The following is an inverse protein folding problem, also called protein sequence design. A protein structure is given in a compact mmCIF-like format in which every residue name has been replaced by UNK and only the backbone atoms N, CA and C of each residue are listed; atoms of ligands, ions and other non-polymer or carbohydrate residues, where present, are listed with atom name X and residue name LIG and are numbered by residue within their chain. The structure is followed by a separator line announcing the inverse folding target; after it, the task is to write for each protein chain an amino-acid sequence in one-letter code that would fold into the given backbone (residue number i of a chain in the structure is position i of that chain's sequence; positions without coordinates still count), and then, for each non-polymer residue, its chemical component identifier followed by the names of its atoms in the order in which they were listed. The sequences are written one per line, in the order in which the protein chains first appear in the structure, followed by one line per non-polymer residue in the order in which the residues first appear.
data_IF_073529030339
#
_entry.id   IF_073529030339
#
_cell.length_a   1.000
_cell.length_b   1.000
_cell.length_c   1.000
_cell.angle_alpha   90.00
_cell.angle_beta   90.00
_cell.angle_gamma   90.00
#
_symmetry.space_group_name_H-M   'P 1'
#
loop_
_entity.id
_entity.type
_entity.pdbx_description
1 polymer ?
#
# COMPACT_ATOMS: atom_id res chain seq x y z
N UNK A 1 14.28 -6.75 13.49
CA UNK A 1 12.90 -6.36 13.47
C UNK A 1 12.22 -6.86 11.77
N UNK A 2 11.58 -7.28 11.52
CA UNK A 2 10.81 -7.81 10.15
C UNK A 2 10.71 -6.21 9.38
N UNK A 3 11.06 -6.05 8.35
CA UNK A 3 10.76 -4.71 7.78
C UNK A 3 8.88 -4.81 6.96
N UNK A 4 8.31 -3.90 7.49
CA UNK A 4 7.02 -4.00 7.10
C UNK A 4 6.67 -3.19 5.86
N UNK A 5 6.18 -4.04 5.00
CA UNK A 5 5.63 -4.18 3.54
C UNK A 5 4.34 -4.44 3.90
N UNK A 6 3.05 -3.74 3.97
CA UNK A 6 1.53 -3.56 4.32
C UNK A 6 1.06 -4.36 3.18
N UNK A 7 1.54 -4.43 1.70
CA UNK A 7 0.33 -5.22 0.99
C UNK A 7 0.88 -6.55 1.13
N UNK A 8 1.93 -7.07 1.48
CA UNK A 8 2.64 -8.35 1.04
C UNK A 8 1.99 -9.02 2.88
N UNK A 9 1.82 -8.11 3.52
CA UNK A 9 0.78 -8.49 4.84
C UNK A 9 -0.25 -8.93 4.60
N UNK A 10 -1.10 -7.63 3.84
CA UNK A 10 -2.26 -7.68 3.74
C UNK A 10 -2.44 -9.18 2.67
N UNK A 11 -1.92 -9.17 1.82
CA UNK A 11 -1.87 -10.37 0.77
C UNK A 11 -1.59 -11.63 1.62
N UNK A 12 -0.65 -11.85 2.74
CA UNK A 12 -0.55 -13.36 3.64
C UNK A 12 -1.76 -13.80 4.37
N UNK A 13 -2.26 -12.57 5.14
CA UNK A 13 -3.44 -12.38 5.80
C UNK A 13 -4.60 -13.01 5.37
N UNK A 14 -4.99 -12.41 4.04
CA UNK A 14 -6.23 -12.92 3.26
C UNK A 14 -6.38 -14.21 2.54
N UNK A 15 -5.05 -14.33 2.08
CA UNK A 15 -4.60 -16.04 1.42
C UNK A 15 -4.98 -16.89 2.66
N UNK A 16 -4.08 -16.70 3.55
CA UNK A 16 -4.35 -17.59 4.80
C UNK A 16 -5.79 -17.57 5.28
N UNK A 17 -6.46 -16.93 5.24
CA UNK A 17 -7.71 -17.02 5.78
C UNK A 17 -8.56 -17.39 4.18
N UNK A 18 -7.95 -17.24 3.31
CA UNK A 18 -8.90 -18.42 2.26
C UNK A 18 -8.36 -19.65 2.75
N UNK A 19 -7.70 -20.20 2.84
CA UNK A 19 -6.95 -21.32 2.93
C UNK A 19 -7.68 -22.19 3.59
N UNK A 20 -7.85 -21.11 5.22
CA UNK A 20 -8.56 -21.79 6.16
C UNK A 20 -10.04 -22.10 6.26
N UNK A 21 -10.65 -21.54 5.24
CA UNK A 21 -12.30 -21.03 4.96
C UNK A 21 -12.76 -22.61 4.35
N UNK A 22 -13.66 -23.05 4.50
CA UNK A 22 -14.62 -24.33 3.82
C UNK A 22 -15.14 -23.34 2.35
N UNK A 23 -15.74 -21.73 2.77
CA UNK A 23 -16.21 -21.17 2.25
C UNK A 23 -15.50 -19.31 2.08
N UNK A 24 -14.92 -18.88 1.11
CA UNK A 24 -14.55 -17.77 1.37
C UNK A 24 -15.59 -16.58 0.44
N UNK A 25 -15.82 -15.28 1.29
CA UNK A 25 -16.51 -14.37 0.73
C UNK A 25 -16.19 -12.96 1.29
N UNK A 26 -16.28 -12.02 -0.04
CA UNK A 26 -15.94 -11.06 0.03
C UNK A 26 -17.22 -10.17 -0.47
N UNK A 27 -17.21 -9.20 1.17
CA UNK A 27 -19.33 -8.46 1.03
C UNK A 27 -19.70 -9.75 0.86
N UNK A 28 -20.71 -10.04 0.02
CA UNK A 28 -21.94 -10.89 -0.28
C UNK A 28 -21.36 -11.77 -1.86
N UNK A 29 -20.28 -11.79 -2.38
CA UNK A 29 -19.73 -12.59 -3.14
C UNK A 29 -19.02 -13.82 -2.83
N UNK A 30 -19.29 -14.70 -3.02
CA UNK A 30 -18.08 -16.22 -3.05
C UNK A 30 -17.28 -16.32 -4.20
N UNK A 31 -16.07 -16.33 -3.23
CA UNK A 31 -14.68 -16.52 -4.38
C UNK A 31 -14.45 -18.35 -4.31
N UNK A 32 -15.08 -18.51 -5.95
CA UNK A 32 -14.48 -20.32 -5.60
C UNK A 32 -13.43 -20.09 -6.73
N UNK A 33 -12.35 -19.63 -6.81
CA UNK A 33 -11.16 -19.37 -7.14
C UNK A 33 -10.09 -20.90 -6.51
N UNK A 34 -9.40 -21.58 -7.29
CA UNK A 34 -8.29 -22.48 -6.65
C UNK A 34 -7.29 -21.25 -6.03
N UNK A 35 -6.76 -21.83 -5.17
CA UNK A 35 -5.49 -21.11 -4.26
C UNK A 35 -4.74 -20.46 -5.45
N UNK A 36 -4.12 -21.34 -6.65
CA UNK A 36 -3.35 -20.79 -7.52
C UNK A 36 -4.06 -19.01 -7.64
N UNK A 37 -5.25 -19.61 -8.65
CA UNK A 37 -5.87 -18.06 -8.73
C UNK A 37 -6.60 -17.11 -8.24
N UNK A 38 -6.77 -17.41 -6.96
CA UNK A 38 -6.79 -16.38 -6.14
C UNK A 38 -5.49 -15.67 -5.42
N UNK A 39 -3.83 -16.21 -5.33
CA UNK A 39 -2.96 -15.73 -5.12
C UNK A 39 -2.43 -14.66 -6.35
N UNK A 40 -3.02 -15.24 -7.46
CA UNK A 40 -2.78 -14.42 -9.21
C UNK A 40 -4.01 -13.26 -8.85
N UNK A 41 -4.50 -13.37 -8.48
CA UNK A 41 -5.72 -11.81 -8.13
C UNK A 41 -5.10 -11.33 -7.03
N UNK A 42 -4.54 -11.50 -6.23
CA UNK A 42 -3.89 -10.89 -5.29
C UNK A 42 -2.82 -9.70 -5.98
N UNK A 43 -1.77 -10.70 -6.10
CA UNK A 43 -0.76 -10.20 -6.64
C UNK A 43 -1.22 -9.38 -7.99
N UNK A 44 -2.23 -9.30 -8.81
CA UNK A 44 -2.47 -8.47 -9.79
C UNK A 44 -2.99 -6.80 -8.79
N UNK A 45 -2.67 -6.84 -7.95
CA UNK A 45 -2.55 -5.13 -7.15
C UNK A 45 -1.46 -4.52 -7.47
N UNK A 46 -0.49 -4.49 -7.88
CA UNK A 46 0.88 -4.74 -8.28
C UNK A 46 0.95 -3.70 -9.99
N UNK A 47 2.14 -2.90 -10.28
CA UNK A 47 2.08 -3.05 -11.19
C UNK A 47 2.28 -3.94 -12.52
N UNK A 48 2.29 -3.92 -13.84
CA UNK A 48 2.49 -4.79 -14.56
C UNK A 48 3.79 -5.05 -15.04
N UNK A 49 4.47 -4.25 -14.58
CA UNK A 49 6.37 -4.98 -14.83
C UNK A 49 6.25 -6.06 -14.17
N UNK A 50 6.53 -5.45 -12.51
CA UNK A 50 6.48 -6.53 -11.52
C UNK A 50 5.64 -7.46 -11.16
N UNK A 51 4.48 -7.48 -11.81
CA UNK A 51 3.03 -8.39 -11.70
C UNK A 51 3.81 -9.55 -12.64
N UNK A 52 4.29 -9.60 -14.28
CA UNK A 52 4.83 -10.16 -15.17
C UNK A 52 6.05 -11.17 -14.36
N UNK A 53 7.06 -10.23 -14.08
CA UNK A 53 8.09 -11.28 -13.43
C UNK A 53 7.90 -12.30 -11.89
N UNK A 54 6.74 -11.38 -11.39
CA UNK A 54 5.89 -12.66 -10.47
C UNK A 54 5.56 -13.53 -11.29
N UNK A 55 4.71 -13.59 -12.07
CA UNK A 55 4.25 -14.65 -12.51
C UNK A 55 5.30 -15.67 -13.00
N UNK A 56 6.47 -15.07 -14.24
CA UNK A 56 7.04 -15.98 -14.70
C UNK A 56 8.41 -16.84 -13.64
N UNK A 57 8.40 -16.41 -12.49
CA UNK A 57 9.25 -16.45 -11.38
C UNK A 57 8.41 -17.69 -10.57
N UNK A 58 7.62 -17.29 -10.13
CA UNK A 58 6.85 -17.91 -9.88
C UNK A 58 5.59 -19.16 -9.77
N UNK A 59 4.63 -18.84 -10.67
CA UNK A 59 3.79 -19.68 -11.13
C UNK A 59 4.44 -20.08 -12.79
N UNK A 60 4.88 -21.19 -12.31
CA UNK A 60 4.51 -22.48 -13.63
C UNK A 60 3.42 -21.87 -14.87
N UNK A 61 4.05 -20.88 -16.07
CA UNK A 61 3.20 -20.21 -16.55
C UNK A 61 1.27 -20.25 -16.10
N UNK A 62 1.21 -19.79 -15.85
CA UNK A 62 -0.82 -19.99 -15.74
C UNK A 62 -1.10 -20.42 -17.16
N UNK A 63 -1.70 -21.69 -17.37
CA UNK A 63 -1.78 -21.97 -18.58
C UNK A 63 -2.92 -21.06 -19.46
N UNK A 64 -2.74 -21.05 -20.62
CA UNK A 64 -3.61 -19.81 -21.53
C UNK A 64 -5.05 -19.64 -20.74
N UNK A 65 -5.74 -20.55 -20.71
CA UNK A 65 -6.85 -20.50 -19.72
C UNK A 65 -7.23 -20.02 -18.52
N UNK A 66 -6.46 -20.05 -17.88
CA UNK A 66 -6.13 -19.73 -16.58
C UNK A 66 -5.57 -18.45 -16.81
N UNK A 67 -5.11 -18.45 -17.94
CA UNK A 67 -4.11 -16.53 -17.87
C UNK A 67 -5.45 -15.96 -18.75
N UNK A 68 -6.21 -16.46 -19.89
CA UNK A 68 -7.36 -15.93 -20.24
C UNK A 68 -8.28 -15.54 -18.84
N UNK A 69 -8.76 -16.21 -18.19
CA UNK A 69 -9.19 -16.04 -16.79
C UNK A 69 -8.92 -14.80 -16.48
N UNK A 70 -7.87 -14.78 -15.55
CA UNK A 70 -7.00 -13.52 -15.35
C UNK A 70 -7.62 -12.42 -15.82
N UNK A 71 -7.39 -12.78 -17.14
CA UNK A 71 -7.56 -11.53 -17.63
C UNK A 71 -8.75 -10.70 -18.22
N UNK A 72 -9.67 -12.11 -18.85
CA UNK A 72 -10.97 -11.28 -18.89
C UNK A 72 -12.33 -11.74 -17.90
N UNK A 73 -12.12 -12.82 -17.04
CA UNK A 73 -12.76 -13.20 -16.56
C UNK A 73 -13.94 -12.63 -15.97
N UNK A 74 -15.59 -12.30 -15.79
CA UNK A 74 -16.00 -11.63 -14.98
C UNK A 74 -15.59 -11.97 -13.46
N UNK A 75 -15.65 -13.07 -13.02
CA UNK A 75 -15.64 -13.05 -11.34
C UNK A 75 -13.71 -12.69 -11.08
N UNK A 76 -12.74 -12.91 -11.87
CA UNK A 76 -11.70 -12.45 -11.30
C UNK A 76 -11.81 -10.81 -11.50
N UNK A 77 -12.09 -10.13 -12.53
CA UNK A 77 -11.98 -8.83 -12.55
C UNK A 77 -12.71 -8.28 -11.34
N UNK A 78 -13.86 -8.96 -10.88
CA UNK A 78 -14.73 -8.34 -10.06
C UNK A 78 -14.20 -8.69 -8.95
N UNK A 79 -13.16 -9.96 -8.31
CA UNK A 79 -12.65 -9.95 -7.08
C UNK A 79 -11.45 -9.22 -7.38
N UNK A 80 -10.49 -8.78 -8.09
CA UNK A 80 -9.94 -7.70 -7.78
C UNK A 80 -10.15 -6.83 -7.58
N UNK A 81 -11.71 -6.03 -7.86
CA UNK A 81 -12.15 -4.60 -7.49
C UNK A 81 -12.18 -4.87 -5.97
N UNK A 82 -13.12 -5.89 -5.86
CA UNK A 82 -13.18 -6.19 -4.45
C UNK A 82 -12.00 -6.02 -3.81
N UNK A 83 -11.25 -6.66 -3.86
CA UNK A 83 -9.94 -7.06 -3.03
C UNK A 83 -9.16 -5.49 -3.23
N UNK A 84 -9.05 -4.54 -4.41
CA UNK A 84 -8.66 -3.45 -4.26
C UNK A 84 -9.53 -2.53 -3.48
N UNK A 85 -10.60 -2.84 -3.20
CA UNK A 85 -11.18 -1.82 -2.23
C UNK A 85 -11.13 -2.30 -0.74
N UNK A 86 -10.92 -3.22 -0.78
CA UNK A 86 -10.83 -4.00 0.74
C UNK A 86 -9.43 -3.33 1.34
N UNK A 87 -8.33 -3.58 0.66
CA UNK A 87 -7.40 -2.87 0.92
C UNK A 87 -7.04 -1.92 0.95
N UNK A 88 -7.79 -1.03 -0.11
CA UNK A 88 -7.51 0.00 0.11
C UNK A 88 -8.04 0.88 1.08
N UNK A 89 -9.20 0.66 2.10
CA UNK A 89 -9.45 0.93 3.40
C UNK A 89 -8.46 0.68 4.48
N UNK A 90 -8.40 -0.57 4.38
CA UNK A 90 -7.56 -1.17 5.24
C UNK A 90 -5.97 -0.51 5.32
N UNK A 91 -5.53 -0.13 3.97
CA UNK A 91 -3.89 0.52 4.07
C UNK A 91 -4.20 2.02 4.36
N UNK A 92 -5.24 2.57 4.49
CA UNK A 92 -5.52 3.93 4.96
C UNK A 92 -5.60 3.87 6.49
N UNK A 93 -6.54 3.02 7.18
CA UNK A 93 -6.36 2.47 8.66
C UNK A 93 -5.25 2.23 9.14
N UNK A 94 -4.21 1.83 8.44
CA UNK A 94 -2.71 1.43 8.84
C UNK A 94 -1.77 2.82 9.09
N UNK A 95 -2.09 3.22 7.71
CA UNK A 95 -1.17 4.43 8.15
C UNK A 95 -1.67 5.67 8.62
N UNK A 96 -3.39 5.91 9.51
CA UNK A 96 -3.40 6.24 10.00
C UNK A 96 -3.21 5.89 11.43
N UNK A 97 -3.65 4.91 11.89
CA UNK A 97 -3.82 4.04 13.47
C UNK A 97 -2.63 3.32 13.69
N UNK A 98 -1.51 3.63 12.92
CA UNK A 98 -0.19 3.25 13.58
C UNK A 98 1.04 4.29 13.65
N UNK A 99 2.12 4.21 14.94
CA UNK A 99 3.02 5.34 14.00
C UNK A 99 4.32 4.62 13.74
N UNK A 100 4.91 4.88 12.62
CA UNK A 100 6.20 4.54 11.67
C UNK A 100 7.41 5.30 12.05
N UNK A 101 8.55 4.78 11.94
CA UNK A 101 9.66 5.23 11.77
C UNK A 101 10.01 5.98 10.17
N UNK A 102 10.86 7.11 10.03
CA UNK A 102 10.69 7.49 8.80
C UNK A 102 11.48 6.34 8.14
N UNK A 103 12.20 5.62 8.13
CA UNK A 103 12.27 4.29 7.68
C UNK A 103 11.51 3.54 7.06
N UNK A 104 10.98 3.21 7.73
CA UNK A 104 9.31 2.54 7.69
C UNK A 104 8.33 3.36 6.83
N UNK A 105 8.57 4.82 6.30
CA UNK A 105 7.22 5.04 5.87
C UNK A 105 7.96 5.28 4.26
N UNK A 106 9.53 5.62 4.10
CA UNK A 106 10.01 5.35 3.24
C UNK A 106 9.97 4.08 2.37
N UNK A 107 9.89 2.57 3.53
CA UNK A 107 9.55 1.59 2.75
C UNK A 107 7.82 1.22 2.46
N UNK A 108 7.04 1.86 2.67
CA UNK A 108 5.37 2.21 3.11
C UNK A 108 5.34 2.79 1.57
N UNK A 109 6.24 4.36 1.10
CA UNK A 109 6.24 4.78 -0.27
C UNK A 109 6.21 3.91 -1.17
N UNK A 110 7.55 3.16 -0.78
CA UNK A 110 8.24 2.51 -2.09
C UNK A 110 7.36 1.93 -2.66
N UNK A 111 6.53 0.67 -1.60
CA UNK A 111 5.66 -0.25 -1.87
C UNK A 111 4.45 0.03 -2.50
N UNK A 112 3.67 1.20 -1.84
CA UNK A 112 2.82 2.34 -2.71
C UNK A 112 2.94 2.60 -4.12
N UNK A 113 4.26 3.12 -4.73
CA UNK A 113 4.62 3.33 -5.70
C UNK A 113 4.55 1.99 -6.55
N UNK A 114 4.74 1.01 -6.02
CA UNK A 114 4.72 -0.26 -7.18
C UNK A 114 2.87 -1.05 -6.70
N UNK A 115 2.07 -0.52 -6.37
CA UNK A 115 0.62 -0.62 -6.62
C UNK A 115 0.15 -0.05 -7.92
N UNK A 116 -0.80 -0.90 -8.62
CA UNK A 116 -1.56 -0.07 -9.87
C UNK A 116 -2.05 1.59 -9.74
N UNK A 117 -2.36 2.08 -10.49
CA UNK A 117 -2.37 3.54 -10.29
C UNK A 117 -3.64 3.75 -9.48
N UNK A 118 -4.96 2.83 -10.03
CA UNK A 118 -6.49 3.01 -9.88
C UNK A 118 -6.15 2.45 -8.17
N UNK A 119 -5.60 1.61 -7.48
CA UNK A 119 -5.36 1.59 -6.38
C UNK A 119 -4.56 2.63 -5.41
N UNK A 120 -3.71 2.97 -6.04
CA UNK A 120 -3.05 3.96 -5.80
C UNK A 120 -3.77 5.17 -5.45
N UNK A 121 -4.38 5.54 -6.23
CA UNK A 121 -5.85 6.69 -6.18
C UNK A 121 -6.91 6.60 -5.19
N UNK A 122 -7.43 5.15 -4.54
CA UNK A 122 -8.28 4.98 -3.87
C UNK A 122 -7.60 4.92 -2.54
N UNK A 123 -6.11 4.65 -2.08
CA UNK A 123 -5.75 5.05 -1.03
C UNK A 123 -5.71 6.39 -1.32
N UNK A 124 -4.74 7.36 -2.10
CA UNK A 124 -4.55 8.58 -1.73
C UNK A 124 -5.14 9.77 -1.58
N UNK A 125 -6.42 9.55 -2.68
CA UNK A 125 -7.89 10.58 -2.50
C UNK A 125 -8.39 10.86 -1.12
N UNK A 126 -8.82 9.96 -0.20
CA UNK A 126 -8.81 10.07 0.75
C UNK A 126 -7.65 10.30 1.66
N UNK A 127 -6.90 10.02 1.84
CA UNK A 127 -6.01 10.46 2.62
C UNK A 127 -5.51 12.30 2.36
N UNK A 128 -5.42 12.49 1.10
CA UNK A 128 -5.44 13.75 0.96
C UNK A 128 -6.51 14.97 1.30
N UNK A 129 -7.59 14.14 1.16
CA UNK A 129 -8.41 15.19 1.30
C UNK A 129 -8.54 14.83 3.16
N UNK A 130 -8.06 14.12 4.00
CA UNK A 130 -8.05 14.09 5.78
C UNK A 130 -6.82 15.41 5.52
N UNK A 131 -5.55 15.04 4.88
CA UNK A 131 -4.83 16.22 5.00
C UNK A 131 -5.14 17.71 4.83
N UNK A 132 -6.12 17.76 3.77
CA UNK A 132 -7.10 19.35 3.67
C UNK A 132 -7.44 19.79 4.92
N UNK A 133 -8.01 19.00 5.51
CA UNK A 133 -9.39 18.70 6.39
C UNK A 133 -8.50 18.88 7.53
N UNK A 134 -7.47 18.65 7.84
CA UNK A 134 -6.53 18.56 9.26
C UNK A 134 -5.88 20.06 9.05
N UNK A 135 -5.22 20.31 7.96
CA UNK A 135 -5.10 21.78 7.73
C UNK A 135 -5.78 22.83 8.07
N UNK A 136 -7.16 23.06 7.43
CA UNK A 136 -8.24 24.08 7.78
C UNK A 136 -8.26 24.51 9.13
N UNK A 137 -8.51 22.57 9.84
CA UNK A 137 -8.50 22.66 11.37
C UNK A 137 -7.55 23.45 12.14
N UNK A 138 -6.43 22.84 12.12
CA UNK A 138 -5.54 23.87 12.30
C UNK A 138 -4.97 25.04 12.45
N UNK A 139 -5.65 25.53 11.22
CA UNK A 139 -5.32 27.02 10.91
C UNK A 139 -6.93 27.79 11.82
N UNK A 140 -7.84 27.20 11.68
CA UNK A 140 -8.54 28.07 12.38
C UNK A 140 -8.08 27.80 13.97
N UNK A 141 -7.85 26.60 14.32
CA UNK A 141 -7.02 26.80 15.99
C UNK A 141 -5.99 28.26 16.36
N UNK A 142 -5.25 27.68 15.43
CA UNK A 142 -4.13 29.28 15.38
C UNK A 142 -4.67 30.75 15.44
N UNK A 143 -5.68 30.46 14.14
CA UNK A 143 -6.42 31.92 14.05
C UNK A 143 -7.45 32.45 15.56
N UNK A 144 -8.03 31.43 16.06
CA UNK A 144 -8.69 31.40 17.24
C UNK A 144 -7.94 31.53 18.36
N UNK A 145 -6.83 31.31 18.22
CA UNK A 145 -5.52 31.33 19.78
C UNK A 145 -6.19 29.96 20.79
N UNK A 146 -6.95 29.00 20.18
CA UNK A 146 -7.43 27.37 20.75
C UNK A 146 -5.81 26.76 20.58
N UNK A 147 -6.10 25.87 22.09
CA UNK A 147 -4.94 24.87 21.64
C UNK A 147 -5.46 23.78 20.47
N UNK A 148 -4.74 23.64 19.53
CA UNK A 148 -4.99 22.42 18.66
C UNK A 148 -5.10 21.35 18.81
N UNK A 149 -5.85 20.25 18.31
CA UNK A 149 -5.87 19.02 19.39
C UNK A 149 -4.84 18.25 18.81
N UNK A 150 -3.94 17.49 19.82
CA UNK A 150 -2.41 16.97 19.60
C UNK A 150 -2.71 15.67 18.50
N UNK A 151 -3.94 15.45 18.81
CA UNK A 151 -4.40 13.97 17.76
C UNK A 151 -4.27 14.60 16.38
N UNK A 152 -4.55 15.44 15.95
CA UNK A 152 -4.60 16.24 14.54
C UNK A 152 -3.13 16.37 14.15
N UNK A 153 -2.44 16.52 14.77
CA UNK A 153 -1.43 17.01 14.66
C UNK A 153 -0.72 15.29 14.60
N UNK A 154 -0.90 14.64 15.09
CA UNK A 154 -0.59 13.31 14.87
C UNK A 154 -0.74 12.85 13.73
N UNK A 155 -2.02 12.80 13.62
CA UNK A 155 -2.37 12.66 12.11
C UNK A 155 -1.59 13.42 10.96
N UNK A 156 -1.47 14.78 10.89
CA UNK A 156 -0.97 15.66 9.77
C UNK A 156 0.54 15.43 9.71
N UNK A 157 1.41 14.78 10.72
CA UNK A 157 2.79 14.60 10.54
C UNK A 157 2.67 12.96 10.01
N UNK A 158 2.05 12.03 10.92
CA UNK A 158 1.94 10.78 9.80
C UNK A 158 1.63 11.12 8.26
N UNK A 159 0.96 11.50 8.06
CA UNK A 159 0.10 11.84 6.47
C UNK A 159 1.45 12.66 5.52
N UNK A 160 1.92 13.36 6.28
CA UNK A 160 3.03 14.32 5.37
C UNK A 160 4.18 13.56 5.90
N UNK A 161 4.72 13.08 6.63
CA UNK A 161 5.99 11.66 6.49
C UNK A 161 5.92 10.94 5.25
N UNK A 162 4.64 10.04 5.52
CA UNK A 162 4.38 9.10 4.31
C UNK A 162 4.33 10.30 3.03
N UNK A 163 3.48 10.75 2.36
CA UNK A 163 3.29 11.93 1.42
C UNK A 163 4.65 12.42 0.79
N UNK A 164 5.49 13.15 1.51
CA UNK A 164 6.85 13.67 1.57
C UNK A 164 8.16 12.65 0.77
N UNK A 165 7.77 11.56 1.55
CA UNK A 165 8.65 9.94 0.91
C UNK A 165 8.05 10.16 -0.43
N UNK A 166 6.88 9.89 -0.59
CA UNK A 166 5.87 9.37 -2.05
C UNK A 166 6.50 10.45 -2.63
N UNK A 167 6.73 11.63 -2.79
CA UNK A 167 6.82 13.30 -3.61
C UNK A 167 8.59 12.53 -3.98
N UNK A 168 9.40 12.44 -2.80
CA UNK A 168 10.87 12.42 -2.70
C UNK A 168 11.24 11.24 -4.00
N UNK A 169 10.15 10.16 -4.13
CA UNK A 169 10.55 9.09 -4.75
C UNK A 169 9.89 9.29 -6.41
N UNK A 170 8.29 10.00 -6.43
CA UNK A 170 8.15 9.95 -7.86
C UNK A 170 7.46 11.26 -7.45
N UNK A 171 8.07 12.10 -8.05
CA UNK A 171 7.26 13.92 -8.04
C UNK A 171 5.92 13.49 -8.76
N UNK A 172 5.09 14.17 -8.02
CA UNK A 172 3.44 14.20 -8.54
C UNK A 172 3.26 15.87 -8.21
N UNK A 173 1.90 15.82 -8.70
CA UNK A 173 0.35 16.99 -8.80
C UNK A 173 0.75 17.31 -7.00
N UNK A 174 1.03 16.56 -6.38
CA UNK A 174 0.00 16.63 -4.51
C UNK A 174 0.82 17.74 -3.99
N UNK A 175 2.19 17.96 -4.38
CA UNK A 175 3.45 18.90 -4.14
C UNK A 175 2.67 19.94 -3.23
N UNK A 176 1.89 20.73 -3.88
CA UNK A 176 0.97 21.68 -3.04
C UNK A 176 0.57 21.37 -1.94
N UNK A 177 -0.35 20.45 -1.68
CA UNK A 177 -1.51 20.36 -0.24
C UNK A 177 0.16 19.31 0.73
N UNK A 178 1.02 18.81 0.22
CA UNK A 178 2.21 18.37 1.31
C UNK A 178 2.49 19.71 1.64
N UNK A 179 3.07 20.52 0.88
CA UNK A 179 3.77 21.30 0.94
C UNK A 179 2.66 22.59 2.24
N UNK A 180 1.38 22.55 2.08
CA UNK A 180 0.57 23.28 2.94
C UNK A 180 0.63 22.37 4.47
N UNK A 181 0.80 21.76 4.30
CA UNK A 181 1.11 20.46 5.60
C UNK A 181 2.39 20.91 6.43
N UNK A 182 3.29 20.78 5.65
CA UNK A 182 4.47 21.23 5.70
C UNK A 182 4.66 22.55 7.05
N UNK A 183 4.13 23.56 6.62
CA UNK A 183 4.23 25.33 6.83
C UNK A 183 3.57 24.71 7.84
N UNK A 184 2.29 24.03 8.29
CA UNK A 184 1.75 24.36 9.61
C UNK A 184 2.72 23.32 10.71
N UNK A 185 3.38 22.36 10.20
CA UNK A 185 4.12 21.05 11.03
C UNK A 185 5.59 21.81 11.22
N UNK A 186 6.09 22.99 10.42
CA UNK A 186 7.42 23.69 10.73
C UNK A 186 7.18 24.96 11.74
N UNK A 187 5.83 25.19 11.89
CA UNK A 187 5.43 25.67 13.29
C UNK A 187 5.96 24.81 14.94
N UNK A 188 6.01 23.74 14.87
CA UNK A 188 5.78 22.63 15.99
C UNK A 188 6.80 22.17 15.66
N UNK A 189 7.34 21.31 14.69
CA UNK A 189 8.45 20.42 14.50
C UNK A 189 9.05 20.83 12.83
N UNK A 190 10.77 20.00 13.50
CA UNK A 190 11.73 20.66 12.56
C UNK A 190 10.75 19.64 11.20
N UNK A 191 11.48 20.27 9.76
CA UNK A 191 11.01 19.50 8.37
C UNK A 191 11.80 18.66 7.97
N UNK A 192 11.21 17.28 7.26
CA UNK A 192 11.95 16.38 6.74
C UNK A 192 13.36 16.59 5.85
N UNK A 193 14.52 16.23 6.29
CA UNK A 193 15.89 16.73 5.39
C UNK A 193 16.01 15.42 4.48
N UNK A 194 15.78 15.76 3.56
CA UNK A 194 16.00 14.40 2.62
C UNK A 194 17.65 14.63 1.82
N UNK A 195 18.80 13.54 2.16
CA UNK A 195 19.93 13.67 1.53
C UNK A 195 19.74 12.52 0.05
N UNK A 196 20.02 13.33 -0.86
CA UNK A 196 20.23 12.61 -2.45
C UNK A 196 20.92 10.88 -2.56
N UNK A 197 22.14 10.98 -1.26
CA UNK A 197 22.45 9.72 -1.51
C UNK A 197 22.00 8.82 -0.53
N UNK A 198 21.83 9.26 0.28
CA UNK A 198 20.84 7.75 1.45
C UNK A 198 19.41 8.12 0.63
N UNK A 199 18.83 8.40 -0.15
CA UNK A 199 18.00 8.52 -0.83
C UNK A 199 18.12 6.79 -1.56
N UNK A 200 19.04 7.39 -2.69
CA UNK A 200 19.63 6.39 -3.83
C UNK A 200 19.60 4.98 -2.80
N UNK A 201 20.35 5.08 -1.75
CA UNK A 201 21.15 3.69 -0.99
C UNK A 201 19.80 2.79 -0.04
N UNK A 202 18.44 4.09 0.02
CA UNK A 202 17.42 3.34 0.75
C UNK A 202 16.85 2.55 -0.23
N UNK A 203 16.43 3.74 -1.67
CA UNK A 203 16.18 3.15 -2.50
C UNK A 203 16.25 1.24 -2.90
N UNK A 204 17.55 1.19 -3.31
CA UNK A 204 18.00 -0.16 -3.59
C UNK A 204 18.19 -1.02 -2.18
N UNK A 205 18.37 -1.00 -1.00
CA UNK A 205 18.02 -1.72 0.02
C UNK A 205 16.24 -1.81 0.10
N UNK A 206 15.21 -0.47 -0.30
CA UNK A 206 14.13 -1.38 -0.20
C UNK A 206 13.41 -2.29 -1.18
N UNK A 207 14.34 -1.85 -2.31
CA UNK A 207 13.92 -3.00 -3.15
C UNK A 207 14.46 -4.42 -3.44
N UNK A 208 15.28 -4.10 -2.36
CA UNK A 208 15.73 -5.79 -2.28
C UNK A 208 15.16 -6.60 -0.93
N UNK A 209 15.03 -5.69 -0.39
CA UNK A 209 13.75 -6.16 0.90
C UNK A 209 12.34 -6.62 0.71
N UNK A 210 11.75 -5.42 -0.69
CA UNK A 210 10.59 -6.34 -1.10
C UNK A 210 10.64 -7.19 -1.74
N UNK A 211 11.54 -7.30 -2.60
CA UNK A 211 11.60 -8.78 -3.70
C UNK A 211 11.44 -9.97 -2.79
N UNK A 212 12.53 -9.59 -1.31
CA UNK A 212 13.03 -10.60 -0.70
C UNK A 212 11.45 -11.15 0.52
N UNK A 213 10.78 -10.50 0.65
CA UNK A 213 9.66 -10.67 1.56
C UNK A 213 8.48 -11.15 0.63
N UNK A 214 8.40 -10.36 -0.61
CA UNK A 214 7.54 -11.05 -1.71
C UNK A 214 7.87 -12.34 -1.65
N UNK A 215 9.11 -12.78 -2.20
CA UNK A 215 9.62 -14.36 -2.34
C UNK A 215 9.01 -15.06 -1.68
N UNK A 216 9.34 -14.80 -0.24
CA UNK A 216 9.01 -15.39 1.33
C UNK A 216 8.01 -15.58 1.59
N UNK A 217 6.73 -14.74 0.83
CA UNK A 217 5.64 -14.98 1.14
C UNK A 217 5.13 -15.78 -0.20
N UNK A 218 5.36 -15.97 -1.68
CA UNK A 218 5.11 -16.65 -2.64
C UNK A 218 5.82 -18.35 -2.03
N UNK A 219 6.81 -18.68 -1.45
CA UNK A 219 7.44 -19.62 -1.26
C UNK A 219 6.53 -20.19 0.24
N UNK A 220 6.17 -19.30 1.10
CA UNK A 220 5.46 -19.70 2.25
C UNK A 220 3.96 -20.45 1.69
N UNK A 221 3.27 -19.85 0.26
CA UNK A 221 2.34 -19.82 -0.12
C UNK A 221 2.04 -21.18 -0.65
N UNK A 222 3.48 -21.31 -1.73
CA UNK A 222 3.49 -22.37 -2.57
C UNK A 222 3.41 -24.22 -1.65
N UNK A 223 4.16 -24.02 -1.01
CA UNK A 223 4.41 -24.75 0.78
C UNK A 223 3.60 -25.38 0.81
N UNK A 224 2.24 -24.61 1.01
CA UNK A 224 0.47 -24.76 1.75
C UNK A 224 -0.09 -25.28 1.00
N UNK A 225 0.29 -25.07 -0.30
CA UNK A 225 -0.85 -25.64 -2.08
C UNK A 225 0.11 -26.84 -2.56
N UNK A 226 1.12 -27.25 -2.31
CA UNK A 226 1.28 -28.25 -3.10
C UNK A 226 1.44 -28.28 -4.43
N UNK A 227 1.85 -27.16 -4.98
CA UNK A 227 2.09 -26.85 -6.16
C UNK A 227 3.37 -27.49 -6.71
N UNK A 228 3.11 -28.72 -7.45
CA UNK A 228 4.17 -29.27 -8.27
C UNK A 228 3.90 -28.74 -9.96
#
# INVERSE_FOLDING_TARGET
MEKMFLTIKWMEKIFRLFLEKERFFIKDKEILFTPKLFLATLLRMYKTPLWEKILKEYFQELNPEEKELCEKGFDYLYAQDLFSLEFSKWYQEMLLGRSYTEREYFYLAYEFLNLKEQLRKQIQIPLLDRIKKLCIHLEESFETKQNPPEEDFKKLKKLYSFFSWVLVLEPTKISEIVERGEKLLKEISNPLEFNKEAILELKKEAELEFLKGLKNFLERAKIREGFK
#
